data_IF_156008829069
#
_entry.id   IF_156008829069
#
_cell.length_a   1.000
_cell.length_b   1.000
_cell.length_c   1.000
_cell.angle_alpha   90.00
_cell.angle_beta   90.00
_cell.angle_gamma   90.00
#
_symmetry.space_group_name_H-M   'P 1'
#
loop_
_entity.id
_entity.type
_entity.pdbx_description
1 polymer ?
#
# COMPACT_ATOMS: atom_id res chain seq x y z
N UNK A 1 32.22 37.89 26.99
CA UNK A 1 33.27 37.68 26.44
C UNK A 1 34.46 37.44 27.01
N UNK A 2 34.99 35.55 26.52
CA UNK A 2 35.77 35.17 25.60
C UNK A 2 35.00 34.33 24.95
N UNK A 3 35.03 34.66 23.18
CA UNK A 3 34.12 33.87 21.99
C UNK A 3 35.44 32.78 22.12
N UNK A 4 34.87 31.17 21.53
CA UNK A 4 35.57 30.35 20.95
C UNK A 4 34.67 29.62 19.90
N UNK A 5 34.51 30.30 18.52
CA UNK A 5 33.43 29.37 17.81
C UNK A 5 34.14 27.94 17.37
N UNK A 6 33.58 26.84 17.22
CA UNK A 6 33.90 25.71 16.73
C UNK A 6 32.44 25.08 16.44
N UNK A 7 32.22 24.34 15.56
CA UNK A 7 30.64 24.71 14.61
C UNK A 7 29.56 23.44 15.45
N UNK A 8 28.39 23.00 14.55
CA UNK A 8 27.39 22.14 15.07
C UNK A 8 27.83 21.11 14.74
N UNK A 9 28.44 20.07 15.65
CA UNK A 9 28.73 18.59 15.08
C UNK A 9 27.41 17.51 14.86
N UNK A 10 26.62 18.10 13.66
CA UNK A 10 25.23 17.21 13.50
C UNK A 10 25.49 15.47 14.08
N UNK A 11 24.86 15.59 15.17
CA UNK A 11 24.71 14.11 16.13
C UNK A 11 23.44 14.03 15.24
N UNK A 12 23.64 13.00 14.18
CA UNK A 12 22.19 12.00 13.50
C UNK A 12 22.23 10.80 14.52
N UNK A 13 21.23 10.60 15.17
CA UNK A 13 20.77 9.35 16.40
C UNK A 13 20.17 8.37 15.34
N UNK A 14 21.31 7.28 14.64
CA UNK A 14 20.53 6.00 14.33
C UNK A 14 19.23 5.75 13.04
N UNK A 15 19.92 6.55 12.24
CA UNK A 15 18.97 6.00 11.00
C UNK A 15 18.76 4.68 10.82
N UNK A 16 17.93 3.61 11.22
CA UNK A 16 17.59 2.66 10.47
C UNK A 16 17.21 3.03 8.89
N UNK A 17 18.34 3.14 8.07
CA UNK A 17 17.18 3.37 6.41
C UNK A 17 17.70 1.60 6.53
N UNK A 18 15.98 1.24 6.09
CA UNK A 18 16.28 0.00 6.21
C UNK A 18 16.85 -0.05 4.88
N UNK A 19 17.52 -1.64 4.48
CA UNK A 19 18.71 -1.66 3.88
C UNK A 19 18.79 -1.89 2.37
N UNK A 20 17.12 -1.64 2.00
CA UNK A 20 16.44 -2.19 0.38
C UNK A 20 16.20 -1.17 0.06
N UNK A 21 16.50 0.43 0.57
CA UNK A 21 16.15 1.96 -0.21
C UNK A 21 17.72 2.16 -0.54
N UNK A 22 18.85 1.36 0.04
CA UNK A 22 20.01 2.20 -0.59
C UNK A 22 20.49 0.59 -1.94
N UNK A 23 20.00 -0.54 -2.31
CA UNK A 23 20.35 -1.63 -3.07
C UNK A 23 19.51 -1.28 -4.13
N UNK A 24 18.60 -0.48 -4.09
CA UNK A 24 17.38 -0.89 -5.43
C UNK A 24 17.89 0.73 -5.98
N UNK A 25 18.46 1.35 -5.32
CA UNK A 25 19.15 2.87 -6.29
C UNK A 25 20.70 2.33 -6.83
N UNK A 26 21.00 0.90 -6.45
CA UNK A 26 22.30 0.73 -7.25
C UNK A 26 22.07 -0.16 -8.35
N UNK A 27 20.86 -1.14 -9.03
CA UNK A 27 21.21 -2.39 -10.03
C UNK A 27 20.17 -1.68 -11.19
N UNK A 28 18.75 -1.12 -10.60
CA UNK A 28 17.67 -0.61 -11.31
C UNK A 28 17.86 0.42 -12.30
N UNK A 29 18.57 1.35 -11.78
CA UNK A 29 19.39 2.63 -12.57
C UNK A 29 19.82 2.48 -13.15
N UNK A 30 21.14 0.94 -12.93
CA UNK A 30 22.45 0.46 -13.34
C UNK A 30 22.04 0.14 -15.01
N UNK A 31 20.85 -0.60 -15.11
CA UNK A 31 20.69 -1.75 -16.05
C UNK A 31 20.10 -1.34 -17.28
N UNK A 32 18.98 0.01 -16.92
CA UNK A 32 17.87 0.39 -18.07
C UNK A 32 18.04 1.88 -18.81
N UNK A 33 18.38 2.55 -17.85
CA UNK A 33 19.43 3.44 -18.66
C UNK A 33 19.97 2.95 -19.34
N UNK A 34 21.07 2.09 -18.83
CA UNK A 34 22.11 1.65 -20.03
C UNK A 34 22.18 1.39 -21.64
N UNK A 35 20.39 1.28 -21.36
CA UNK A 35 19.62 1.24 -23.13
C UNK A 35 19.03 2.60 -23.42
N UNK A 36 19.67 3.70 -22.80
CA UNK A 36 19.70 4.91 -23.94
C UNK A 36 20.69 5.12 -24.32
N UNK A 37 21.25 3.79 -24.39
CA UNK A 37 22.23 3.25 -25.71
C UNK A 37 21.81 3.64 -27.26
N UNK A 38 21.95 4.22 -27.91
CA UNK A 38 23.39 4.97 -28.39
C UNK A 38 23.70 6.10 -28.59
N UNK A 39 25.04 6.47 -27.54
CA UNK A 39 25.79 7.55 -27.65
C UNK A 39 27.10 7.91 -27.39
N UNK A 40 28.20 6.98 -27.99
CA UNK A 40 29.41 6.94 -29.07
C UNK A 40 30.26 6.16 -29.06
N UNK A 41 30.63 6.19 -30.39
CA UNK A 41 31.48 5.31 -31.24
C UNK A 41 32.48 4.10 -30.80
N UNK A 42 32.86 4.14 -29.64
CA UNK A 42 33.90 3.47 -29.54
C UNK A 42 33.84 2.21 -28.36
N UNK A 43 32.83 2.41 -26.85
CA UNK A 43 32.59 2.14 -25.90
C UNK A 43 30.89 1.08 -26.18
N UNK A 44 30.41 1.01 -27.43
CA UNK A 44 28.69 0.41 -28.38
C UNK A 44 28.96 -0.73 -28.32
N UNK A 45 30.26 -1.35 -28.41
CA UNK A 45 30.15 -2.85 -28.32
C UNK A 45 30.26 -3.77 -27.11
N UNK A 46 30.98 -3.05 -26.18
CA UNK A 46 31.09 -3.49 -24.60
C UNK A 46 29.53 -3.65 -24.09
N UNK A 47 29.26 -2.26 -24.15
CA UNK A 47 27.85 -1.74 -23.19
C UNK A 47 26.81 -2.23 -23.73
N UNK A 48 26.30 -2.75 -24.90
CA UNK A 48 25.50 -3.50 -25.75
C UNK A 48 25.12 -4.89 -25.82
N UNK A 49 26.37 -5.82 -25.67
CA UNK A 49 26.89 -6.60 -25.28
C UNK A 49 26.48 -6.74 -23.53
N UNK A 50 26.97 -6.04 -22.80
CA UNK A 50 26.77 -5.84 -21.07
C UNK A 50 25.42 -6.10 -21.19
N UNK A 51 24.21 -5.26 -21.66
CA UNK A 51 22.98 -5.00 -21.77
C UNK A 51 22.20 -6.51 -22.36
N UNK A 52 22.46 -6.83 -23.28
CA UNK A 52 22.40 -8.13 -23.67
C UNK A 52 22.97 -9.57 -23.00
N UNK A 53 24.03 -9.87 -22.47
CA UNK A 53 24.58 -10.20 -21.84
C UNK A 53 24.00 -10.08 -19.90
N UNK A 54 23.72 -8.70 -19.51
CA UNK A 54 22.74 -8.39 -18.12
C UNK A 54 20.99 -9.33 -18.43
N UNK A 55 20.81 -8.76 -19.25
CA UNK A 55 19.14 -9.14 -19.81
C UNK A 55 18.99 -10.47 -20.27
N UNK A 56 19.99 -11.30 -20.37
CA UNK A 56 19.70 -12.74 -20.53
C UNK A 56 20.26 -13.63 -19.20
N UNK A 57 21.40 -13.11 -18.68
CA UNK A 57 22.25 -13.77 -17.74
C UNK A 57 21.34 -13.31 -16.30
N UNK A 58 21.23 -12.45 -16.23
CA UNK A 58 20.30 -11.29 -14.43
C UNK A 58 18.99 -11.60 -15.41
N UNK A 59 18.51 -11.45 -16.46
CA UNK A 59 16.59 -11.57 -16.59
C UNK A 59 16.04 -12.62 -15.32
N UNK A 60 16.50 -13.79 -15.39
CA UNK A 60 15.58 -14.89 -14.85
C UNK A 60 16.35 -14.46 -13.26
N UNK A 61 17.40 -13.68 -12.55
CA UNK A 61 17.19 -12.64 -11.48
C UNK A 61 16.90 -11.86 -10.90
N UNK A 62 16.64 -11.42 -11.80
CA UNK A 62 15.67 -9.95 -12.08
C UNK A 62 14.15 -10.57 -11.83
N UNK A 63 13.65 -11.02 -12.39
CA UNK A 63 12.34 -11.67 -12.56
C UNK A 63 12.09 -12.61 -10.92
N UNK A 64 12.81 -13.09 -10.65
CA UNK A 64 12.61 -14.08 -9.05
C UNK A 64 12.92 -12.74 -8.09
N UNK A 65 13.81 -12.05 -7.96
CA UNK A 65 13.80 -10.89 -6.62
C UNK A 65 13.39 -9.72 -7.27
N UNK A 66 12.95 -9.30 -8.10
CA UNK A 66 11.46 -8.45 -8.93
C UNK A 66 10.36 -9.13 -8.28
N UNK A 67 9.42 -10.19 -8.29
CA UNK A 67 8.74 -11.05 -7.87
C UNK A 67 8.30 -10.77 -6.57
N UNK A 68 9.40 -10.96 -5.51
CA UNK A 68 8.65 -10.87 -4.20
C UNK A 68 8.84 -9.40 -3.69
N UNK A 69 10.03 -8.38 -4.10
CA UNK A 69 10.35 -7.15 -4.08
C UNK A 69 8.82 -6.35 -4.66
N UNK A 70 7.86 -7.00 -5.87
CA UNK A 70 6.96 -6.28 -6.41
C UNK A 70 5.70 -6.40 -5.60
N UNK A 71 5.73 -8.06 -5.27
CA UNK A 71 4.17 -8.25 -4.50
C UNK A 71 4.46 -7.95 -2.74
N UNK A 72 5.35 -7.25 -2.30
CA UNK A 72 5.87 -6.87 -0.41
C UNK A 72 5.48 -4.95 -0.91
N UNK A 73 5.93 -4.38 -2.38
CA UNK A 73 5.64 -3.30 -2.78
C UNK A 73 3.85 -3.07 -2.67
N UNK A 74 3.21 -3.84 -3.62
CA UNK A 74 1.70 -4.12 -3.69
C UNK A 74 1.21 -4.26 -2.17
N UNK A 75 1.72 -5.03 -1.39
CA UNK A 75 1.21 -5.15 0.32
C UNK A 75 1.46 -4.31 0.89
N UNK A 76 2.14 -3.64 0.57
CA UNK A 76 2.45 -2.27 1.51
C UNK A 76 1.86 -0.69 0.82
N UNK A 77 1.46 -0.70 -0.43
CA UNK A 77 1.09 0.28 -1.13
C UNK A 77 -0.08 0.51 -0.76
N UNK A 78 -0.25 1.79 -0.27
CA UNK A 78 -1.64 2.29 0.62
C UNK A 78 -2.44 3.68 -0.03
N UNK A 79 -2.00 4.66 -0.39
CA UNK A 79 -2.22 5.90 -1.30
C UNK A 79 -1.98 6.24 -2.77
N UNK A 80 -2.65 7.19 -3.09
CA UNK A 80 -2.17 7.38 -4.95
C UNK A 80 -1.04 7.54 -5.03
N UNK A 81 0.04 7.82 -4.20
CA UNK A 81 1.03 8.18 -4.60
C UNK A 81 2.13 7.06 -5.06
N UNK A 82 1.83 6.51 -4.28
CA UNK A 82 2.38 4.57 -4.10
C UNK A 82 2.03 3.77 -5.29
N UNK A 83 0.80 3.92 -6.13
CA UNK A 83 0.31 3.44 -7.43
C UNK A 83 0.82 4.25 -8.66
N UNK A 84 1.16 5.77 -7.72
CA UNK A 84 1.78 6.58 -8.95
C UNK A 84 2.98 6.11 -9.28
N UNK A 85 4.17 5.99 -8.60
CA UNK A 85 5.18 5.82 -8.08
C UNK A 85 5.73 4.29 -8.73
N UNK A 86 5.15 3.37 -7.95
CA UNK A 86 4.90 1.73 -9.37
C UNK A 86 5.11 2.06 -10.48
N UNK A 87 3.68 2.49 -11.14
CA UNK A 87 3.37 2.73 -12.49
C UNK A 87 4.34 3.51 -13.27
N UNK A 88 5.15 4.28 -12.57
CA UNK A 88 6.53 5.23 -13.41
C UNK A 88 7.65 4.35 -13.62
N UNK A 89 7.78 3.75 -12.23
CA UNK A 89 9.18 2.69 -12.64
C UNK A 89 8.43 1.36 -12.12
N UNK A 90 7.83 0.51 -13.53
CA UNK A 90 7.44 -0.50 -14.15
C UNK A 90 8.08 -1.81 -13.79
N UNK A 91 8.71 -1.95 -12.86
CA UNK A 91 9.15 -3.16 -12.41
C UNK A 91 8.17 -4.12 -12.00
N UNK A 92 8.36 -5.43 -12.45
CA UNK A 92 8.03 -6.39 -12.85
C UNK A 92 6.21 -6.48 -13.13
N UNK A 93 6.76 -6.12 -14.17
CA UNK A 93 4.92 -6.05 -15.75
C UNK A 93 4.00 -7.50 -15.45
N UNK A 94 5.19 -8.89 -15.60
CA UNK A 94 4.13 -9.85 -15.09
C UNK A 94 3.68 -10.14 -13.96
N UNK A 95 4.62 -9.68 -12.94
CA UNK A 95 3.93 -9.80 -10.97
C UNK A 95 2.52 -9.72 -11.18
N UNK A 96 2.95 -7.86 -11.57
CA UNK A 96 1.71 -7.29 -11.24
C UNK A 96 0.39 -7.36 -12.18
N UNK A 97 0.27 -8.04 -13.17
CA UNK A 97 -0.74 -8.60 -14.02
C UNK A 97 -0.92 -9.68 -14.04
N UNK A 98 -0.24 -10.30 -13.41
CA UNK A 98 -0.93 -11.82 -12.78
C UNK A 98 -1.34 -11.85 -11.25
N UNK A 99 -0.47 -11.02 -10.52
CA UNK A 99 -1.23 -10.38 -8.96
C UNK A 99 -2.41 -9.60 -9.24
N UNK A 100 -3.13 -8.97 -10.12
CA UNK A 100 -4.42 -8.43 -10.09
C UNK A 100 -4.93 -9.44 -11.12
N UNK A 101 -4.85 -10.58 -12.01
CA UNK A 101 -5.49 -11.52 -12.78
C UNK A 101 -5.99 -12.18 -11.07
N UNK A 102 -5.00 -12.86 -10.38
CA UNK A 102 -5.09 -13.50 -8.94
C UNK A 102 -6.15 -13.16 -8.25
N UNK A 103 -6.19 -11.72 -7.82
CA UNK A 103 -7.13 -10.94 -6.82
C UNK A 103 -8.43 -10.57 -7.06
N UNK A 104 -8.55 -10.20 -8.82
CA UNK A 104 -9.66 -9.53 -9.38
C UNK A 104 -9.93 -9.94 -10.81
N UNK A 105 -9.56 -11.08 -11.25
CA UNK A 105 -9.67 -11.70 -12.71
C UNK A 105 -10.44 -12.54 -12.14
N UNK A 106 -11.45 -12.78 -13.21
CA UNK A 106 -12.42 -14.05 -13.01
C UNK A 106 -11.75 -15.40 -13.77
N UNK A 107 -12.51 -16.82 -13.09
CA UNK A 107 -12.40 -17.96 -12.78
C UNK A 107 -11.59 -18.20 -14.27
N UNK A 108 -11.81 -18.03 -15.55
CA UNK A 108 -10.70 -17.99 -17.04
C UNK A 108 -9.67 -17.47 -16.96
N UNK A 109 -9.45 -16.36 -16.67
CA UNK A 109 -8.30 -15.59 -16.51
C UNK A 109 -7.33 -16.62 -15.48
N UNK A 110 -8.06 -16.54 -14.39
CA UNK A 110 -7.26 -17.25 -12.83
C UNK A 110 -6.57 -18.72 -13.71
N UNK A 111 -7.47 -19.48 -14.35
CA UNK A 111 -6.91 -20.71 -14.84
C UNK A 111 -6.41 -20.52 -15.95
N UNK A 112 -6.66 -19.35 -16.76
CA UNK A 112 -5.08 -19.16 -18.32
C UNK A 112 -3.72 -19.29 -17.34
N UNK A 113 -3.45 -18.50 -16.20
CA UNK A 113 -2.57 -18.09 -15.80
C UNK A 113 -1.71 -19.04 -14.66
N UNK A 114 -2.28 -20.36 -14.91
CA UNK A 114 -2.46 -21.95 -14.18
C UNK A 114 -2.57 -21.45 -12.26
N UNK A 115 -3.57 -20.64 -11.82
CA UNK A 115 -4.20 -19.84 -10.64
C UNK A 115 -5.27 -20.67 -10.02
N UNK A 116 -6.00 -21.56 -11.01
CA UNK A 116 -7.78 -21.98 -11.03
C UNK A 116 -8.45 -22.09 -9.38
N UNK A 117 -7.00 -22.74 -8.94
CA UNK A 117 -7.56 -23.72 -7.23
C UNK A 117 -6.82 -22.78 -6.05
N UNK A 118 -6.21 -21.61 -6.31
CA UNK A 118 -5.97 -21.03 -5.24
C UNK A 118 -6.96 -20.40 -4.59
N UNK A 119 -6.75 -20.38 -3.14
CA UNK A 119 -7.44 -19.61 -2.06
C UNK A 119 -7.77 -18.11 -1.91
N UNK A 120 -8.67 -17.61 -1.78
CA UNK A 120 -8.90 -15.85 -1.85
C UNK A 120 -7.83 -15.89 -0.52
N UNK A 121 -7.80 -16.32 0.45
CA UNK A 121 -6.82 -16.40 1.96
C UNK A 121 -5.28 -16.23 1.80
N UNK A 122 -4.99 -17.43 0.97
CA UNK A 122 -3.76 -17.19 0.11
C UNK A 122 -3.22 -15.81 -0.51
N UNK A 123 -4.14 -15.55 -1.68
CA UNK A 123 -3.95 -14.40 -2.67
C UNK A 123 -4.01 -13.10 -1.23
N UNK A 124 -4.76 -12.93 -0.56
CA UNK A 124 -4.89 -11.65 0.63
C UNK A 124 -3.42 -11.63 1.34
N UNK A 125 -3.09 -12.89 1.50
CA UNK A 125 -2.04 -12.42 2.61
C UNK A 125 -0.63 -12.41 2.07
N UNK A 126 -0.35 -12.60 0.63
CA UNK A 126 0.48 -12.29 -0.01
C UNK A 126 0.59 -10.75 -1.33
N UNK A 127 -0.94 -10.18 -1.21
CA UNK A 127 -1.02 -9.37 -1.93
C UNK A 127 -1.90 -7.98 -1.81
N UNK A 128 -2.32 -8.03 -0.95
CA UNK A 128 -3.70 -7.19 0.01
C UNK A 128 -2.88 -6.63 0.96
N UNK A 129 -3.40 -5.48 1.29
CA UNK A 129 -2.75 -4.57 2.63
C UNK A 129 -3.60 -5.20 3.78
N UNK A 130 -5.18 -5.59 3.49
CA UNK A 130 -6.13 -5.93 4.67
C UNK A 130 -6.25 -6.97 5.10
N UNK A 131 -6.35 -7.11 6.64
CA UNK A 131 -6.70 -8.55 7.34
C UNK A 131 -8.12 -8.67 7.65
N UNK A 132 -7.97 -10.77 7.52
CA UNK A 132 -9.63 -10.95 7.07
C UNK A 132 -9.88 -11.91 8.53
N UNK A 133 -10.85 -12.73 8.53
CA UNK A 133 -10.69 -13.60 9.47
C UNK A 133 -10.28 -15.04 8.88
N UNK A 134 -9.53 -15.20 8.10
CA UNK A 134 -8.03 -16.11 7.52
C UNK A 134 -6.68 -15.82 7.23
N UNK A 135 -6.50 -14.16 7.38
CA UNK A 135 -5.23 -13.90 7.04
C UNK A 135 -5.20 -12.55 8.00
N UNK A 136 -3.79 -12.74 8.80
CA UNK A 136 -3.65 -12.04 9.60
C UNK A 136 -2.57 -11.50 9.78
N UNK A 137 -1.65 -10.64 10.81
CA UNK A 137 -0.81 -10.30 11.22
C UNK A 137 0.13 -10.81 12.68
N UNK A 138 1.00 -11.22 12.49
CA UNK A 138 1.45 -11.80 14.18
C UNK A 138 3.14 -11.06 14.32
N UNK A 139 3.40 -10.79 15.32
CA UNK A 139 4.94 -10.80 16.02
C UNK A 139 5.95 -11.77 15.61
N UNK A 140 6.68 -11.69 15.27
CA UNK A 140 8.04 -12.95 15.29
C UNK A 140 9.06 -12.22 15.03
N UNK A 141 9.96 -12.89 16.01
CA UNK A 141 11.56 -12.62 16.55
C UNK A 141 11.87 -11.34 15.52
N UNK A 142 11.50 -10.01 16.24
CA UNK A 142 11.49 -8.31 16.10
C UNK A 142 10.60 -8.55 15.02
N UNK A 143 10.47 -9.05 13.68
CA UNK A 143 9.79 -8.60 12.68
C UNK A 143 7.83 -9.27 12.90
N UNK A 144 7.37 -8.53 11.98
CA UNK A 144 6.00 -9.09 11.31
C UNK A 144 5.86 -10.12 10.63
N UNK A 145 5.05 -10.91 10.73
CA UNK A 145 4.56 -12.12 9.55
C UNK A 145 3.60 -12.40 9.18
N UNK A 146 2.90 -12.41 8.21
CA UNK A 146 1.76 -12.24 7.59
C UNK A 146 1.66 -14.06 7.34
N UNK A 147 0.54 -14.19 7.94
CA UNK A 147 -0.34 -15.78 8.01
C UNK A 147 -1.51 -16.12 7.90
N UNK A 148 -1.87 -17.30 7.63
CA UNK A 148 -3.38 -17.86 7.41
C UNK A 148 -3.50 -18.02 8.60
N UNK A 149 -4.88 -17.66 9.03
CA UNK A 149 -5.86 -18.05 10.22
C UNK A 149 -6.06 -16.82 11.43
N UNK A 150 -6.57 -16.97 12.28
CA UNK A 150 -7.12 -16.19 13.53
C UNK A 150 -5.89 -15.65 14.85
N UNK A 151 -5.53 -14.56 14.83
CA UNK A 151 -4.01 -14.54 15.92
C UNK A 151 -5.56 -13.91 17.03
N UNK A 152 -4.68 -14.30 18.43
CA UNK A 152 -5.06 -13.49 19.39
C UNK A 152 -4.58 -12.35 19.69
N UNK A 153 -4.73 -11.35 19.16
CA UNK A 153 -3.95 -9.86 19.59
C UNK A 153 -5.38 -9.31 19.94
N UNK A 154 -4.49 -8.67 21.02
CA UNK A 154 -5.51 -7.35 22.00
C UNK A 154 -4.72 -5.87 22.08
N UNK A 155 -5.61 -5.11 21.07
CA UNK A 155 -5.23 -3.80 20.97
C UNK A 155 -5.70 -3.21 22.18
N UNK A 156 -4.78 -2.28 23.36
CA UNK A 156 -5.52 -1.37 24.51
C UNK A 156 -4.83 -0.22 24.36
N UNK A 157 -5.65 0.51 24.80
CA UNK A 157 -5.64 2.40 24.80
C UNK A 157 -5.65 2.64 26.45
N UNK A 158 -4.14 2.96 27.03
CA UNK A 158 -4.17 3.38 28.09
C UNK A 158 -4.31 4.87 28.33
N UNK A 159 -5.50 5.25 28.91
CA UNK A 159 -6.22 6.49 29.05
C UNK A 159 -5.53 7.14 30.78
N UNK A 160 -4.40 8.16 30.68
CA UNK A 160 -4.08 8.58 31.78
C UNK A 160 -5.45 9.47 32.10
N UNK A 161 -5.40 9.82 33.94
CA UNK A 161 -6.42 10.10 34.93
C UNK A 161 -6.99 11.45 34.73
N UNK A 162 -5.64 12.38 33.67
CA UNK A 162 -6.02 13.89 33.23
C UNK A 162 -6.42 14.02 32.10
N UNK A 163 -6.77 12.84 31.36
CA UNK A 163 -6.85 13.20 30.08
C UNK A 163 -8.10 13.52 29.37
N UNK A 164 -8.96 13.97 30.47
CA UNK A 164 -10.43 14.06 30.76
C UNK A 164 -10.96 14.93 31.57
N UNK A 165 -9.84 16.04 32.16
CA UNK A 165 -10.04 16.59 32.92
C UNK A 165 -10.54 17.91 32.30
N UNK A 166 -10.92 18.52 30.89
CA UNK A 166 -12.06 19.09 30.56
C UNK A 166 -12.95 18.52 30.02
N UNK A 167 -14.53 19.33 30.58
CA UNK A 167 -15.81 19.11 30.53
C UNK A 167 -15.72 18.61 28.83
N UNK A 168 -16.68 17.67 28.42
CA UNK A 168 -17.22 17.38 27.28
C UNK A 168 -17.81 18.11 27.07
N UNK A 169 -18.66 18.32 25.98
CA UNK A 169 -19.84 19.48 25.42
C UNK A 169 -20.93 18.35 25.73
N UNK A 170 -22.08 19.42 26.20
CA UNK A 170 -23.18 19.24 26.85
C UNK A 170 -23.71 18.19 26.17
N UNK A 171 -23.98 17.09 26.89
CA UNK A 171 -25.04 16.10 26.85
C UNK A 171 -24.19 15.10 25.94
N UNK A 172 -22.87 14.53 25.84
CA UNK A 172 -22.43 13.55 25.34
C UNK A 172 -21.81 13.08 26.46
N UNK A 173 -21.70 12.09 27.41
CA UNK A 173 -20.15 11.96 27.71
C UNK A 173 -19.32 10.77 27.57
N UNK A 174 -18.59 10.82 27.47
CA UNK A 174 -17.06 9.85 27.27
C UNK A 174 -17.10 9.37 28.91
N UNK A 175 -17.03 7.67 29.08
CA UNK A 175 -16.32 7.71 30.54
C UNK A 175 -14.83 7.97 30.79
N UNK A 176 -15.06 8.79 32.00
CA UNK A 176 -14.11 9.97 32.72
C UNK A 176 -13.06 9.28 33.51
N UNK A 177 -13.09 7.83 33.28
CA UNK A 177 -12.54 7.03 34.39
C UNK A 177 -11.11 6.88 33.50
N UNK A 178 -10.18 6.85 34.84
CA UNK A 178 -8.67 6.53 33.92
C UNK A 178 -8.38 4.83 33.83
N UNK A 179 -7.43 4.01 33.14
CA UNK A 179 -7.57 3.15 32.85
C UNK A 179 -7.28 2.17 31.33
N UNK A 180 -7.45 1.44 31.28
CA UNK A 180 -7.02 0.76 29.68
C UNK A 180 -8.41 -0.10 29.30
N UNK A 181 -8.68 0.78 27.85
CA UNK A 181 -10.01 -0.12 27.60
C UNK A 181 -9.59 -0.67 25.99
N UNK A 182 -10.38 -1.34 25.59
CA UNK A 182 -10.35 -1.44 24.23
C UNK A 182 -10.09 -0.77 23.14
N UNK A 183 -8.91 -0.66 21.86
CA UNK A 183 -8.80 0.56 21.60
C UNK A 183 -10.25 1.28 20.62
N UNK A 184 -10.97 -0.38 20.06
CA UNK A 184 -12.12 0.01 19.36
C UNK A 184 -13.14 0.49 20.08
N UNK A 185 -13.44 0.34 21.47
CA UNK A 185 -14.72 1.15 22.37
C UNK A 185 -14.68 2.11 22.43
N UNK A 186 -12.97 2.38 23.01
CA UNK A 186 -12.67 3.97 23.07
C UNK A 186 -12.91 4.87 21.80
N UNK A 187 -12.47 4.17 20.50
CA UNK A 187 -12.63 4.83 19.24
C UNK A 187 -14.29 5.24 18.85
N UNK A 188 -15.23 4.18 19.20
CA UNK A 188 -16.57 4.57 19.44
C UNK A 188 -17.12 5.22 20.19
N UNK A 189 -16.61 5.37 20.94
CA UNK A 189 -17.01 6.38 21.87
C UNK A 189 -16.58 7.87 21.81
N UNK A 190 -15.11 8.08 21.17
CA UNK A 190 -14.68 9.33 20.59
C UNK A 190 -15.37 9.88 19.16
N UNK A 191 -16.02 9.00 18.57
CA UNK A 191 -16.80 9.07 17.32
C UNK A 191 -17.94 9.82 17.59
N UNK A 192 -18.93 9.53 19.07
CA UNK A 192 -19.60 9.99 19.46
C UNK A 192 -19.47 11.23 19.77
N UNK A 193 -18.41 11.80 20.37
CA UNK A 193 -18.20 13.07 20.67
C UNK A 193 -17.49 13.90 19.93
N UNK A 194 -16.80 13.12 18.58
CA UNK A 194 -16.09 14.17 18.07
C UNK A 194 -17.24 14.85 16.95
N UNK A 195 -17.11 16.30 16.92
CA UNK A 195 -17.39 17.48 16.22
C UNK A 195 -16.52 18.02 15.64
N UNK A 196 -16.68 18.72 14.01
CA UNK A 196 -15.80 19.27 13.51
C UNK A 196 -16.13 20.76 14.04
N UNK A 197 -16.77 20.99 14.81
CA UNK A 197 -17.46 22.43 14.77
C UNK A 197 -16.95 22.62 16.24
N UNK A 198 -16.41 21.63 16.95
CA UNK A 198 -15.87 21.88 18.10
C UNK A 198 -14.49 22.43 18.23
N UNK A 199 -13.79 23.23 19.20
CA UNK A 199 -12.58 23.97 19.81
C UNK A 199 -11.77 22.43 19.64
N UNK A 200 -10.42 22.41 19.26
CA UNK A 200 -9.36 21.13 18.98
C UNK A 200 -8.94 20.32 20.57
N UNK A 201 -9.25 21.47 21.73
CA UNK A 201 -8.65 21.22 22.73
C UNK A 201 -10.42 20.49 23.51
N UNK A 202 -11.02 20.68 22.76
CA UNK A 202 -12.79 19.64 23.23
C UNK A 202 -12.61 18.40 22.18
N UNK A 203 -12.25 18.12 21.61
CA UNK A 203 -12.40 16.73 20.98
C UNK A 203 -11.40 15.93 21.51
N UNK A 204 -11.87 14.39 21.12
CA UNK A 204 -11.23 13.26 22.30
C UNK A 204 -9.62 13.12 21.14
N UNK A 205 -8.68 12.96 21.40
CA UNK A 205 -7.31 12.94 21.00
C UNK A 205 -7.35 11.86 19.40
N UNK A 206 -8.33 11.04 19.93
CA UNK A 206 -8.67 10.35 18.23
C UNK A 206 -9.70 10.45 17.25
N UNK A 207 -9.93 10.69 16.29
CA UNK A 207 -11.23 10.90 15.64
C UNK A 207 -11.32 10.04 14.13
N UNK A 208 -12.08 9.31 13.51
CA UNK A 208 -12.30 8.86 12.83
C UNK A 208 -12.64 9.20 11.38
N UNK A 209 -11.90 9.34 10.54
CA UNK A 209 -12.22 10.19 8.82
C UNK A 209 -13.92 9.94 8.37
N UNK A 210 -14.59 11.48 7.85
CA UNK A 210 -15.74 11.26 7.63
C UNK A 210 -16.32 10.04 6.77
N UNK A 211 -17.60 9.52 7.10
CA UNK A 211 -18.12 8.35 6.16
C UNK A 211 -17.29 7.71 6.39
N UNK A 212 -16.86 6.74 7.60
CA UNK A 212 -16.19 5.27 7.53
C UNK A 212 -16.78 4.96 9.10
N UNK A 213 -16.79 3.65 8.58
CA UNK A 213 -17.44 2.34 9.70
C UNK A 213 -16.32 1.97 10.43
N UNK A 214 -16.30 2.03 11.69
CA UNK A 214 -14.92 0.98 12.74
C UNK A 214 -15.64 -0.01 12.63
N UNK A 215 -17.19 -0.52 12.63
CA UNK A 215 -17.60 -1.84 12.93
C UNK A 215 -16.70 -2.55 12.51
N UNK A 216 -16.79 -2.77 11.40
CA UNK A 216 -16.35 -3.87 10.39
C UNK A 216 -14.42 -3.99 10.64
N UNK A 217 -14.06 -3.04 10.28
CA UNK A 217 -12.20 -2.77 10.90
C UNK A 217 -12.40 -3.62 11.95
N UNK A 218 -13.09 -3.14 13.02
CA UNK A 218 -12.26 -3.89 14.09
C UNK A 218 -12.82 -4.99 14.41
N UNK A 219 -13.60 -5.94 13.63
CA UNK A 219 -13.64 -7.50 13.86
C UNK A 219 -12.83 -8.28 13.61
N UNK A 220 -11.75 -7.55 12.35
CA UNK A 220 -10.90 -7.94 11.63
C UNK A 220 -9.43 -8.02 12.51
N UNK A 221 -8.36 -9.13 12.70
CA UNK A 221 -7.34 -9.10 13.18
C UNK A 221 -6.34 -7.64 12.88
N UNK A 222 -5.76 -6.89 13.84
CA UNK A 222 -5.11 -5.81 13.79
C UNK A 222 -4.53 -6.03 12.50
N UNK A 223 -4.02 -4.70 11.88
CA UNK A 223 -2.91 -4.74 11.12
C UNK A 223 -1.79 -3.86 11.87
N UNK A 224 -0.60 -4.84 11.72
CA UNK A 224 0.50 -4.65 12.70
C UNK A 224 1.65 -3.72 11.60
N UNK A 225 1.51 -4.52 10.43
CA UNK A 225 2.11 -3.92 9.25
C UNK A 225 2.18 -2.14 9.47
N UNK A 226 0.67 -2.14 8.97
CA UNK A 226 0.40 -0.60 9.23
C UNK A 226 0.56 0.22 9.82
N UNK A 227 0.55 -0.31 11.25
CA UNK A 227 0.42 0.77 12.65
C UNK A 227 1.50 0.67 13.18
N UNK A 228 2.61 -0.85 13.26
CA UNK A 228 3.66 -0.40 13.64
C UNK A 228 4.67 -0.94 12.76
N UNK A 229 4.65 -1.48 11.78
CA UNK A 229 5.97 -1.76 10.78
C UNK A 229 7.01 -0.46 10.21
N UNK A 230 5.58 -0.25 9.57
CA UNK A 230 5.71 1.02 8.42
C UNK A 230 5.40 2.24 9.14
N UNK A 231 6.80 3.02 9.63
CA UNK A 231 7.30 3.95 9.62
C UNK A 231 5.98 5.09 8.81
N UNK A 232 5.11 6.32 9.15
CA UNK A 232 4.60 6.73 8.10
C UNK A 232 5.43 8.14 8.00
N UNK A 233 6.19 8.01 6.35
CA UNK A 233 6.95 9.60 6.34
C UNK A 233 5.71 10.66 6.02
N UNK A 234 6.16 11.65 6.05
CA UNK A 234 5.49 12.92 5.77
C UNK A 234 5.38 12.95 3.95
N UNK A 235 4.10 13.41 3.40
CA UNK A 235 3.47 13.31 2.21
C UNK A 235 4.28 13.90 1.39
N UNK A 236 5.43 14.77 1.48
CA UNK A 236 5.82 15.73 0.37
C UNK A 236 7.24 14.61 -0.38
N UNK A 237 7.78 13.52 0.60
CA UNK A 237 8.34 12.79 0.08
C UNK A 237 8.09 12.38 -1.31
N UNK A 238 7.01 11.44 -0.55
CA UNK A 238 6.26 10.60 -2.22
C UNK A 238 6.30 11.83 -3.08
N UNK A 239 5.80 13.14 -3.04
CA UNK A 239 5.35 14.18 -3.87
C UNK A 239 6.91 14.12 -4.76
N UNK A 240 7.79 14.28 -3.87
CA UNK A 240 9.24 14.53 -4.35
C UNK A 240 9.45 13.51 -5.38
N UNK A 241 9.11 11.85 -4.85
CA UNK A 241 10.30 10.94 -5.62
C UNK A 241 8.69 10.78 -7.15
N UNK A 242 7.47 10.86 -6.39
CA UNK A 242 6.83 10.84 -7.82
C UNK A 242 7.06 11.59 -8.90
N UNK A 243 7.10 13.18 -8.45
CA UNK A 243 8.00 13.79 -9.33
C UNK A 243 8.79 13.53 -10.47
N UNK A 244 10.24 13.33 -9.64
CA UNK A 244 11.37 12.77 -9.91
C UNK A 244 10.94 11.61 -11.05
N UNK A 245 9.97 10.54 -10.58
CA UNK A 245 9.44 9.72 -11.51
C UNK A 245 9.21 10.00 -12.94
N UNK A 246 8.16 10.81 -12.93
CA UNK A 246 7.71 11.54 -13.88
C UNK A 246 8.78 12.27 -14.71
N UNK A 247 9.51 13.09 -14.58
CA UNK A 247 10.65 13.60 -14.96
C UNK A 247 11.29 12.72 -15.74
N UNK A 248 12.08 11.61 -14.98
CA UNK A 248 12.51 11.17 -15.74
C UNK A 248 12.04 9.99 -16.79
N UNK A 249 10.92 9.42 -16.52
CA UNK A 249 9.51 9.11 -17.60
C UNK A 249 9.84 9.40 -18.93
N UNK A 250 9.37 10.74 -18.19
CA UNK A 250 9.17 12.46 -19.94
C UNK A 250 10.36 12.09 -20.79
N UNK A 251 11.59 12.31 -19.58
CA UNK A 251 13.08 12.92 -20.40
C UNK A 251 12.91 11.58 -20.98
N UNK A 252 12.76 10.46 -20.96
CA UNK A 252 13.31 9.00 -21.74
C UNK A 252 12.50 9.26 -22.82
N UNK A 253 11.35 9.82 -23.03
CA UNK A 253 10.47 9.55 -24.11
C UNK A 253 10.76 10.89 -24.99
N UNK A 254 11.30 12.29 -24.22
CA UNK A 254 11.75 13.35 -25.35
C UNK A 254 13.01 12.91 -25.67
N UNK A 255 13.65 12.25 -24.94
CA UNK A 255 15.15 12.07 -25.71
C UNK A 255 15.00 10.49 -27.58
N UNK A 256 13.83 10.04 -26.94
CA UNK A 256 13.36 9.05 -27.99
C UNK A 256 13.03 9.47 -29.28
N UNK A 257 11.81 10.88 -28.96
CA UNK A 257 11.38 11.60 -29.69
C UNK A 257 12.30 12.71 -30.52
N UNK A 258 13.58 13.55 -29.96
CA UNK A 258 14.35 14.74 -30.09
C UNK A 258 15.41 13.87 -30.56
N UNK A 259 15.96 12.81 -30.45
CA UNK A 259 16.91 12.24 -30.74
C UNK A 259 16.73 11.84 -32.08
N UNK A 260 16.08 11.14 -32.25
CA UNK A 260 15.66 10.44 -33.78
C UNK A 260 14.70 11.85 -35.22
N UNK A 261 13.76 12.43 -34.65
CA UNK A 261 13.45 13.51 -35.06
C UNK A 261 14.05 15.17 -35.57
N UNK A 262 14.66 15.15 -34.32
CA UNK A 262 15.28 16.77 -34.64
C UNK A 262 16.95 16.26 -35.23
N UNK A 263 17.94 15.44 -34.46
CA UNK A 263 19.09 15.49 -34.26
C UNK A 263 19.20 13.78 -35.29
N UNK A 264 18.44 13.19 -36.05
CA UNK A 264 18.38 12.15 -37.10
C UNK A 264 19.90 11.06 -36.27
N UNK A 265 19.49 10.80 -35.30
CA UNK A 265 20.33 9.66 -34.91
C UNK A 265 19.81 8.43 -35.37
N UNK A 266 20.68 7.82 -36.11
CA UNK A 266 19.58 6.42 -37.00
C UNK A 266 21.22 5.43 -36.66
N UNK A 267 20.85 4.55 -35.97
CA UNK A 267 21.72 3.50 -35.95
C UNK A 267 22.45 2.63 -36.82
N UNK A 268 21.56 2.94 -38.16
CA UNK A 268 21.99 2.38 -39.36
C UNK A 268 22.06 3.21 -40.73
N UNK A 269 23.14 3.21 -41.20
CA UNK A 269 22.48 4.28 -42.25
C UNK A 269 22.03 3.81 -43.95
N UNK A 270 21.16 2.73 -43.60
CA UNK A 270 20.49 2.03 -44.48
C UNK A 270 19.58 1.79 -44.53
N UNK A 271 18.32 2.40 -43.93
CA UNK A 271 16.79 2.62 -43.81
C UNK A 271 16.15 3.32 -43.44
N UNK A 272 15.42 4.78 -44.35
CA UNK A 272 15.10 5.71 -43.92
C UNK A 272 13.57 5.28 -42.96
N UNK A 273 13.10 4.20 -43.30
CA UNK A 273 11.79 3.20 -43.00
C UNK A 273 11.67 3.14 -41.59
N UNK A 274 12.77 3.10 -40.88
CA UNK A 274 12.84 2.83 -39.28
C UNK A 274 12.42 4.50 -38.56
N UNK A 275 13.01 5.13 -39.13
CA UNK A 275 13.36 6.98 -38.61
C UNK A 275 12.18 7.60 -37.55
N UNK A 276 10.94 7.08 -38.49
CA UNK A 276 9.18 7.34 -37.99
C UNK A 276 8.30 5.99 -37.28
N UNK A 277 8.92 5.25 -37.51
CA UNK A 277 8.06 3.76 -36.74
C UNK A 277 8.74 3.71 -35.50
N UNK A 278 9.75 3.39 -35.21
CA UNK A 278 10.56 2.69 -33.99
C UNK A 278 10.58 3.92 -33.09
N UNK A 279 10.48 5.53 -32.89
CA UNK A 279 9.73 6.71 -31.70
C UNK A 279 8.56 6.42 -31.54
N UNK A 280 7.76 6.27 -32.15
CA UNK A 280 6.27 6.09 -32.20
C UNK A 280 6.12 5.34 -31.33
N UNK A 281 6.62 3.68 -31.62
CA UNK A 281 6.33 2.71 -31.08
C UNK A 281 6.87 2.57 -29.64
N UNK A 282 7.78 3.13 -29.69
CA UNK A 282 8.53 3.53 -28.34
C UNK A 282 7.75 4.20 -27.30
N UNK A 283 7.49 5.45 -27.56
CA UNK A 283 6.87 6.28 -27.08
C UNK A 283 5.07 5.51 -26.48
N UNK A 284 4.42 5.38 -27.84
CA UNK A 284 2.72 4.61 -27.28
C UNK A 284 2.88 3.76 -26.46
N UNK A 285 4.24 2.07 -26.36
CA UNK A 285 4.69 1.83 -25.76
C UNK A 285 5.20 1.73 -24.51
N UNK A 286 5.78 2.82 -24.02
CA UNK A 286 5.76 3.41 -22.95
C UNK A 286 4.68 4.37 -22.10
N UNK A 287 4.05 4.57 -22.55
CA UNK A 287 2.51 5.09 -21.92
C UNK A 287 2.31 4.30 -21.92
N UNK A 288 1.55 3.20 -22.26
CA UNK A 288 0.56 1.59 -22.23
C UNK A 288 1.20 0.99 -21.16
N UNK A 289 2.37 0.88 -20.94
CA UNK A 289 2.73 -0.09 -19.81
C UNK A 289 2.71 0.95 -18.73
N UNK A 290 3.25 1.94 -18.67
CA UNK A 290 3.28 2.87 -17.52
C UNK A 290 1.05 3.05 -17.01
N UNK A 291 0.92 3.48 -17.67
CA UNK A 291 -0.70 3.77 -17.62
C UNK A 291 -1.18 2.13 -17.27
N UNK A 292 -0.83 1.07 -18.29
CA UNK A 292 -1.62 -0.26 -17.99
C UNK A 292 -1.03 -0.63 -16.08
N UNK A 293 0.20 -0.57 -15.61
CA UNK A 293 0.94 -0.47 -14.74
C UNK A 293 0.05 0.08 -13.64
N UNK A 294 0.18 1.45 -13.85
CA UNK A 294 -0.89 2.28 -12.72
C UNK A 294 -2.11 1.86 -12.36
N UNK A 295 -2.91 1.43 -13.35
CA UNK A 295 -4.28 0.87 -13.41
C UNK A 295 -4.51 -0.47 -12.60
N UNK A 296 -3.43 -1.40 -12.68
CA UNK A 296 -3.16 -2.47 -12.59
C UNK A 296 -3.10 -2.87 -11.08
N UNK A 297 -2.26 -1.61 -10.31
CA UNK A 297 -1.95 -1.67 -8.89
C UNK A 297 -3.00 -0.78 -8.24
N UNK A 298 -3.55 0.32 -9.06
CA UNK A 298 -4.86 0.69 -8.75
C UNK A 298 -6.09 -0.26 -8.19
N UNK A 299 -6.36 -1.15 -9.33
CA UNK A 299 -7.36 -2.13 -9.07
C UNK A 299 -7.02 -2.77 -7.86
N UNK A 300 -5.77 -3.40 -7.82
CA UNK A 300 -5.59 -4.13 -6.13
C UNK A 300 -5.88 -2.84 -5.08
N UNK A 301 -5.23 -2.14 -4.83
CA UNK A 301 -5.62 -0.91 -4.54
C UNK A 301 -6.98 -0.74 -3.53
N UNK A 302 -7.72 -0.85 -4.92
CA UNK A 302 -9.46 -0.68 -4.39
C UNK A 302 -10.26 -1.60 -4.20
N UNK A 303 -9.43 -2.95 -3.85
CA UNK A 303 -9.62 -4.06 -3.64
C UNK A 303 -10.03 -4.20 -1.58
N UNK A 304 -9.26 -3.33 -1.48
CA UNK A 304 -9.09 -2.62 -0.15
C UNK A 304 -9.56 -1.82 0.11
N UNK A 305 -10.61 -1.50 1.38
CA UNK A 305 -11.28 -0.29 2.34
C UNK A 305 -10.24 -0.19 3.23
N UNK A 306 -9.00 0.81 3.74
CA UNK A 306 -9.04 1.57 4.49
C UNK A 306 -9.55 2.44 5.29
N UNK A 307 -9.90 1.76 6.84
CA UNK A 307 -9.77 2.50 8.30
C UNK A 307 -8.65 3.48 8.96
N UNK A 308 -9.52 4.44 9.18
CA UNK A 308 -8.10 5.53 9.36
C UNK A 308 -8.88 6.10 10.67
N UNK A 309 -7.69 6.20 11.59
CA UNK A 309 -8.13 7.13 12.93
C UNK A 309 -7.21 8.16 13.16
N UNK A 310 -7.37 9.73 12.87
CA UNK A 310 -6.54 10.24 13.20
C UNK A 310 -5.87 10.85 14.66
N UNK A 311 -4.71 10.74 15.44
CA UNK A 311 -4.59 11.29 16.26
C UNK A 311 -4.80 13.07 16.31
N UNK A 312 -5.63 13.64 16.85
CA UNK A 312 -5.27 15.09 16.47
C UNK A 312 -4.39 15.54 17.53
N UNK A 313 -2.94 16.33 16.90
CA UNK A 313 -2.02 17.22 17.88
C UNK A 313 -2.43 17.42 18.98
N UNK A 314 -2.18 16.98 20.23
CA UNK A 314 -2.97 17.53 21.58
C UNK A 314 -2.06 19.02 21.85
N UNK A 315 -2.40 19.48 21.91
CA UNK A 315 -2.15 21.16 22.88
C UNK A 315 -0.60 20.73 23.52
N UNK A 316 -0.12 21.77 23.75
CA UNK A 316 1.45 21.48 24.47
C UNK A 316 1.21 20.93 26.01
N UNK A 317 1.26 19.79 26.40
CA UNK A 317 0.56 20.24 27.99
C UNK A 317 -0.68 19.33 28.21
N UNK A 318 -1.19 18.73 27.22
CA UNK A 318 -2.31 17.94 27.78
C UNK A 318 -2.14 16.41 27.77
N UNK A 319 -3.17 15.54 28.57
CA UNK A 319 -2.43 14.25 28.47
C UNK A 319 -2.46 13.47 27.35
N UNK A 320 -1.73 12.49 27.59
CA UNK A 320 -1.47 11.44 26.31
C UNK A 320 -2.02 10.34 26.39
N UNK A 321 -2.41 9.79 25.58
CA UNK A 321 -3.03 7.99 25.17
C UNK A 321 -1.76 7.52 24.75
N UNK A 322 -1.76 6.32 25.41
CA UNK A 322 -0.38 5.49 25.21
C UNK A 322 -1.46 4.06 24.41
N UNK A 323 -1.03 3.30 23.07
CA UNK A 323 -1.42 2.49 22.31
C UNK A 323 -0.45 1.71 22.71
N UNK A 324 -1.32 0.08 22.93
CA UNK A 324 -0.57 -1.27 23.53
C UNK A 324 -1.11 -2.38 22.47
N UNK A 325 -0.10 -3.24 22.21
CA UNK A 325 -0.49 -4.24 21.27
C UNK A 325 0.37 -5.64 21.97
N UNK A 326 -0.59 -6.63 22.74
CA UNK A 326 -0.46 -7.45 23.58
C UNK A 326 -0.77 -8.75 22.73
N UNK A 327 0.04 -9.73 22.29
CA UNK A 327 0.39 -10.65 21.33
C UNK A 327 0.58 -11.83 22.81
N UNK A 328 -0.23 -13.00 23.35
CA UNK A 328 0.39 -14.05 24.29
C UNK A 328 1.10 -15.05 23.08
N UNK A 329 1.82 -16.04 23.53
CA UNK A 329 1.82 -17.35 23.27
C UNK A 329 1.16 -17.44 22.53
N UNK A 330 0.94 -18.82 20.84
CA UNK A 330 0.08 -18.71 20.54
C UNK A 330 0.20 -19.50 19.07
N UNK A 331 -0.26 -20.68 18.89
CA UNK A 331 -0.11 -21.65 17.28
C UNK A 331 -1.46 -20.99 16.51
N UNK A 332 -0.81 -20.84 15.33
CA UNK A 332 -1.97 -20.71 13.95
C UNK A 332 -1.48 -21.40 12.92
N UNK A 333 -2.13 -22.15 12.61
CA UNK A 333 -1.75 -23.17 11.55
C UNK A 333 -0.80 -24.04 11.90
N UNK A 334 0.26 -23.90 11.32
CA UNK A 334 1.35 -25.09 11.63
C UNK A 334 2.63 -24.45 12.28
N UNK A 335 2.44 -23.22 12.68
CA UNK A 335 3.70 -22.45 13.27
C UNK A 335 3.23 -22.05 14.51
N UNK A 336 4.14 -22.15 15.61
CA UNK A 336 4.34 -21.41 17.18
C UNK A 336 4.43 -19.95 17.00
N UNK A 337 4.30 -19.01 17.78
CA UNK A 337 4.59 -17.58 18.29
C UNK A 337 4.60 -17.59 19.07
N UNK A 338 5.66 -16.77 19.37
CA UNK A 338 6.13 -16.24 20.57
C UNK A 338 4.94 -15.10 21.15
N UNK A 339 5.25 -14.75 22.76
CA UNK A 339 4.39 -13.87 23.03
C UNK A 339 5.17 -12.30 23.36
N UNK A 340 4.77 -11.55 22.69
CA UNK A 340 5.12 -9.78 22.61
C UNK A 340 4.11 -9.33 23.10
N UNK A 341 4.73 -8.28 23.88
CA UNK A 341 3.52 -7.04 24.19
C UNK A 341 4.88 -5.71 23.84
N UNK A 342 3.60 -5.10 22.67
CA UNK A 342 4.38 -3.72 22.01
C UNK A 342 3.78 -1.94 22.97
N UNK A 343 4.43 -1.77 22.89
CA UNK A 343 3.79 -0.29 24.35
C UNK A 343 4.48 0.76 23.09
N UNK A 344 3.40 1.66 22.74
CA UNK A 344 3.84 3.19 22.12
C UNK A 344 4.81 3.67 22.64
N UNK A 345 5.81 3.78 22.01
CA UNK A 345 7.15 4.99 22.81
C UNK A 345 6.20 6.50 22.78
N UNK A 346 6.81 7.70 23.32
CA UNK A 346 6.47 8.54 23.71
C UNK A 346 7.02 9.61 22.55
N UNK A 347 8.15 9.03 22.21
CA UNK A 347 9.07 9.89 21.01
C UNK A 347 8.73 9.63 19.80
N UNK A 348 7.80 8.26 19.21
CA UNK A 348 7.49 7.89 18.26
C UNK A 348 6.00 7.04 18.46
N UNK A 349 5.25 8.52 18.60
CA UNK A 349 3.79 8.05 18.47
C UNK A 349 3.21 8.11 17.66
N UNK A 350 2.45 6.74 17.34
CA UNK A 350 1.53 6.44 15.90
C UNK A 350 0.12 7.83 15.91
N UNK A 351 1.01 8.59 14.64
CA UNK A 351 -0.45 9.55 14.28
C UNK A 351 -1.27 9.11 13.78
N UNK A 352 -1.77 8.13 13.10
CA UNK A 352 -2.95 7.92 12.33
C UNK A 352 -2.47 6.21 12.59
N UNK A 353 -3.68 5.34 13.19
CA UNK A 353 -4.05 4.76 13.09
C UNK A 353 -4.85 3.87 11.83
N UNK A 354 -4.48 2.80 10.77
CA UNK A 354 -4.99 2.41 10.26
C UNK A 354 -5.41 0.94 10.17
N UNK A 355 -6.04 0.80 9.60
CA UNK A 355 -7.35 -0.93 9.57
C UNK A 355 -7.14 -0.88 8.08
N UNK A 356 -7.09 -1.92 7.66
CA UNK A 356 -7.54 -2.47 6.24
C UNK A 356 -8.64 -3.56 5.96
N UNK A 357 -9.34 -3.59 5.57
CA UNK A 357 -10.21 -4.39 5.31
C UNK A 357 -10.78 -5.23 3.78
N UNK A 358 -11.49 -6.25 3.07
CA UNK A 358 -11.62 -6.45 1.55
C UNK A 358 -12.97 -5.37 1.67
N UNK A 359 -13.08 -4.93 0.38
CA UNK A 359 -14.27 -3.96 0.00
C UNK A 359 -15.47 -4.94 -0.30
N UNK A 360 -15.14 -6.17 -0.58
CA UNK A 360 -16.49 -7.03 -0.59
C UNK A 360 -17.06 -7.53 1.02
N UNK A 361 -15.89 -7.27 1.85
CA UNK A 361 -16.55 -7.84 3.51
C UNK A 361 -17.63 -6.76 3.86
N UNK A 362 -17.84 -5.60 3.10
CA UNK A 362 -17.90 -4.37 3.31
C UNK A 362 -19.36 -4.42 2.90
N UNK A 363 -19.77 -4.78 1.42
CA UNK A 363 -20.71 -4.61 0.39
C UNK A 363 -20.76 -5.92 0.06
N UNK A 364 -21.39 -7.10 -0.11
CA UNK A 364 -21.05 -8.16 -0.73
C UNK A 364 -22.00 -8.04 -2.09
N UNK A 365 -22.42 -6.71 -2.41
CA UNK A 365 -23.30 -6.93 -3.24
C UNK A 365 -21.88 -6.18 -4.84
N UNK A 366 -21.28 -5.46 -4.06
CA UNK A 366 -20.37 -4.71 -5.00
C UNK A 366 -19.38 -5.71 -5.09
N UNK A 367 -18.84 -6.81 -4.86
CA UNK A 367 -18.41 -7.90 -5.67
C UNK A 367 -19.18 -8.64 -6.74
N UNK A 368 -20.00 -8.59 -7.34
CA UNK A 368 -20.94 -8.85 -8.28
C UNK A 368 -20.72 -7.29 -9.21
N UNK A 369 -21.20 -6.34 -8.42
CA UNK A 369 -21.26 -5.07 -9.19
C UNK A 369 -19.77 -4.96 -9.90
N UNK A 370 -18.55 -5.25 -9.42
CA UNK A 370 -17.45 -5.48 -9.96
C UNK A 370 -17.16 -6.05 -11.08
N UNK A 371 -17.36 -7.60 -10.34
CA UNK A 371 -17.34 -8.63 -11.71
C UNK A 371 -18.33 -8.20 -12.83
N UNK A 372 -19.21 -7.31 -12.39
CA UNK A 372 -20.28 -7.03 -13.62
C UNK A 372 -19.76 -6.22 -14.87
N UNK A 373 -19.13 -4.95 -13.86
CA UNK A 373 -18.06 -3.89 -14.46
C UNK A 373 -17.03 -4.51 -15.33
N UNK A 374 -16.33 -5.71 -14.50
CA UNK A 374 -15.53 -6.60 -15.65
C UNK A 374 -15.84 -7.10 -16.78
N UNK A 375 -16.99 -7.64 -16.74
CA UNK A 375 -17.71 -8.24 -17.62
C UNK A 375 -17.82 -7.13 -18.61
N UNK A 376 -18.76 -6.16 -18.09
CA UNK A 376 -19.28 -4.89 -19.34
C UNK A 376 -18.58 -4.01 -19.58
N UNK A 377 -16.91 -4.45 -19.38
CA UNK A 377 -15.43 -3.57 -20.16
C UNK A 377 -15.35 -4.70 -20.85
N UNK A 378 -16.32 -6.03 -21.18
CA UNK A 378 -15.98 -7.41 -22.17
C UNK A 378 -16.73 -7.47 -22.92
N UNK A 379 -17.97 -6.31 -23.45
CA UNK A 379 -18.58 -6.48 -23.93
C UNK A 379 -19.56 -7.80 -23.61
N UNK A 380 -19.81 -8.56 -22.85
CA UNK A 380 -20.90 -10.10 -22.29
C UNK A 380 -21.87 -9.46 -21.21
N UNK A 381 -22.70 -9.96 -21.69
CA UNK A 381 -23.94 -9.55 -20.70
C UNK A 381 -24.03 -10.77 -19.28
N UNK A 382 -24.21 -10.07 -18.25
CA UNK A 382 -24.43 -10.77 -16.91
C UNK A 382 -25.36 -12.20 -17.24
N UNK A 383 -26.21 -12.38 -18.10
CA UNK A 383 -27.51 -13.42 -18.35
C UNK A 383 -26.39 -15.05 -18.56
N UNK A 384 -25.52 -14.84 -19.20
CA UNK A 384 -24.85 -16.12 -19.49
C UNK A 384 -23.85 -16.82 -18.16
N UNK A 385 -23.85 -16.73 -17.71
CA UNK A 385 -22.94 -16.90 -16.21
C UNK A 385 -23.70 -17.02 -15.08
N UNK A 386 -25.37 -16.57 -14.83
CA UNK A 386 -25.93 -16.95 -13.58
C UNK A 386 -25.90 -16.89 -12.27
N UNK A 387 -25.27 -15.33 -12.46
CA UNK A 387 -25.46 -14.35 -11.45
C UNK A 387 -26.74 -13.60 -11.40
N UNK A 388 -27.85 -14.66 -10.99
CA UNK A 388 -28.85 -13.68 -10.12
C UNK A 388 -28.91 -13.56 -8.91
N UNK A 389 -28.61 -12.56 -8.27
CA UNK A 389 -28.94 -12.32 -6.57
C UNK A 389 -30.61 -11.78 -6.88
N UNK A 390 -31.87 -12.00 -6.70
CA UNK A 390 -32.42 -11.70 -6.84
C UNK A 390 -32.93 -10.38 -5.54
N UNK A 391 -32.94 -9.56 -5.49
CA UNK A 391 -32.92 -8.51 -4.03
C UNK A 391 -34.50 -7.92 -4.23
N UNK A 392 -35.58 -8.87 -4.15
CA UNK A 392 -36.71 -9.06 -3.27
C UNK A 392 -37.93 -9.40 -2.65
N UNK A 393 -38.40 -9.44 -1.64
CA UNK A 393 -39.78 -9.62 -0.64
C UNK A 393 -39.15 -10.88 0.15
N UNK A 394 -39.60 -9.90 1.63
CA UNK A 394 -39.52 -11.17 2.88
C UNK A 394 -40.25 -9.97 4.05
N UNK A 395 -41.53 -9.08 3.54
CA UNK A 395 -41.59 -8.63 4.66
C UNK A 395 -42.51 -9.45 5.52
N UNK A 396 -42.14 -9.23 7.04
CA UNK A 396 -43.09 -9.86 8.04
C UNK A 396 -44.28 -9.25 8.19
N UNK A 397 -45.42 -9.95 8.13
CA UNK A 397 -46.91 -9.35 8.45
C UNK A 397 -47.01 -10.65 9.36
N UNK A 398 -47.42 -9.76 10.47
CA UNK A 398 -47.68 -10.31 11.60
C UNK A 398 -49.65 -10.92 10.98
N UNK A 399 -50.06 -12.23 11.57
CA UNK A 399 -51.51 -12.30 12.30
C UNK A 399 -51.98 -14.12 12.52
N UNK A 400 -52.11 -14.20 13.57
CA UNK A 400 -52.84 -15.91 14.12
C UNK A 400 -51.71 -16.73 14.09
#
# INVERSE_FOLDING_TARGET
MPFSHKPPILWFPKTEIPGWLFFGIFVAFASVRAKAASADSDADDALSDFTNDLFTDLGPLLALFGEQMTKQYISESTTFYDYFIFGMGPIGVITTIVSTIRLCGPASLRAFIGRSQEGNSAIEAELCTSTSRDVCEVFNNGGITRVLGQPKILELIHVPRNYLDSSPPAGREMNKQAGLYLFRDFVKDARMVWDPELSPERCPEWGLYPGQELNTASQNPPNLSLNVGITQYEPWGFCLIALVGLILQAGVLVVAGVGVWVFGWNLNDSKTASTNYAPTIFIIGTVLICGGMCTCITIIGKATTKVRCKRVTSVTGSPKTSLIWLQPQQVIADQSFDSCALIEDDEKRLKVWSSSIKTWDLDPGSEIKFKVQALRARGKSPKDHGIEGNPSLGHASHEQ
#
